data_IF_883993524949
#
_entry.id   IF_883993524949
#
_cell.length_a   1.000
_cell.length_b   1.000
_cell.length_c   1.000
_cell.angle_alpha   90.00
_cell.angle_beta   90.00
_cell.angle_gamma   90.00
#
_symmetry.space_group_name_H-M   'P 1'
#
loop_
_entity.id
_entity.type
_entity.pdbx_description
1 polymer ?
#
# COMPACT_ATOMS: atom_id res chain seq x y z
N UNK A 1 10.17 2.58 8.39
CA UNK A 1 8.19 3.16 8.01
C UNK A 1 8.27 4.12 8.88
N UNK A 2 7.70 5.39 8.84
CA UNK A 2 7.26 6.33 9.33
C UNK A 2 5.71 6.11 9.71
N UNK A 3 5.36 5.97 11.18
CA UNK A 3 4.29 5.89 11.73
C UNK A 3 3.76 6.44 13.20
N UNK A 4 2.93 6.98 13.53
CA UNK A 4 2.42 7.50 14.71
C UNK A 4 1.30 6.24 15.47
N UNK A 5 1.90 6.18 17.22
CA UNK A 5 0.68 5.64 17.63
C UNK A 5 0.53 5.77 19.13
N UNK A 6 -0.48 5.56 19.48
CA UNK A 6 -0.58 5.54 21.05
C UNK A 6 -1.56 4.80 21.19
N UNK A 7 -1.80 4.60 22.92
CA UNK A 7 -2.59 4.02 23.57
C UNK A 7 -3.99 5.20 23.98
N UNK A 8 -4.91 4.60 23.44
CA UNK A 8 -5.91 5.57 23.91
C UNK A 8 -6.64 4.92 25.24
N UNK A 9 -6.77 6.46 26.11
CA UNK A 9 -6.74 5.81 27.48
C UNK A 9 -8.19 5.64 27.96
N UNK A 10 -9.33 5.49 27.50
CA UNK A 10 -10.89 5.76 27.73
C UNK A 10 -11.44 5.81 26.35
N UNK A 11 -13.06 6.70 26.90
CA UNK A 11 -13.86 6.57 25.75
C UNK A 11 -13.50 7.85 24.65
N UNK A 12 -13.84 8.36 23.72
CA UNK A 12 -13.47 9.31 22.77
C UNK A 12 -13.53 8.77 21.12
N UNK A 13 -13.46 9.92 20.24
CA UNK A 13 -13.52 10.02 18.89
C UNK A 13 -12.06 9.88 18.37
N UNK A 14 -11.69 9.43 17.85
CA UNK A 14 -10.39 9.56 17.09
C UNK A 14 -10.81 9.64 15.61
N UNK A 15 -9.88 10.68 14.86
CA UNK A 15 -10.15 11.34 13.12
C UNK A 15 -9.00 11.35 12.73
N UNK A 16 -9.24 10.96 11.45
CA UNK A 16 -7.56 11.31 10.76
C UNK A 16 -8.30 12.29 9.66
N UNK A 17 -6.82 13.44 10.05
CA UNK A 17 -7.32 14.57 9.24
C UNK A 17 -6.13 14.79 8.65
N UNK A 18 -6.38 15.59 6.60
CA UNK A 18 -5.68 16.01 6.22
C UNK A 18 -6.00 17.43 6.13
N UNK A 19 -5.00 18.48 6.25
CA UNK A 19 -5.00 19.95 6.52
C UNK A 19 -4.47 20.11 4.78
N UNK A 20 -4.87 20.38 3.97
CA UNK A 20 -4.04 21.18 2.73
C UNK A 20 -3.36 22.86 3.19
N UNK A 21 -2.86 23.60 2.29
CA UNK A 21 -1.99 24.68 2.72
C UNK A 21 -3.47 25.70 2.22
N UNK A 22 -4.11 25.16 0.79
CA UNK A 22 -5.38 25.66 0.79
C UNK A 22 -6.70 25.08 0.81
N UNK A 23 -7.84 25.37 0.37
CA UNK A 23 -8.37 24.74 0.63
C UNK A 23 -9.59 24.14 1.94
N UNK A 24 -10.96 23.36 1.56
CA UNK A 24 -11.10 22.32 2.97
C UNK A 24 -10.57 21.20 3.27
N UNK A 25 -10.23 21.35 4.53
CA UNK A 25 -9.59 19.70 5.48
C UNK A 25 -10.64 18.73 4.59
N UNK A 26 -9.72 17.06 4.89
CA UNK A 26 -10.46 16.21 4.62
C UNK A 26 -10.25 15.67 5.89
N UNK A 27 -11.07 15.33 6.44
CA UNK A 27 -11.84 15.23 8.20
C UNK A 27 -12.28 13.68 7.75
N UNK A 28 -11.93 12.32 8.36
CA UNK A 28 -12.54 11.44 8.34
C UNK A 28 -12.36 10.93 9.82
N UNK A 29 -13.73 9.86 10.05
CA UNK A 29 -13.78 9.52 11.59
C UNK A 29 -13.52 7.58 11.28
N UNK A 30 -12.36 8.00 12.46
CA UNK A 30 -11.33 6.53 12.06
C UNK A 30 -12.35 5.28 13.09
N UNK A 31 -12.77 5.50 14.27
CA UNK A 31 -13.57 4.97 15.63
C UNK A 31 -14.36 6.03 16.26
N UNK A 32 -15.46 5.66 17.24
CA UNK A 32 -16.08 6.27 18.74
C UNK A 32 -15.45 4.94 19.36
N UNK A 33 -14.24 5.29 20.21
CA UNK A 33 -13.95 4.43 21.22
C UNK A 33 -14.84 5.04 22.79
N UNK A 34 -15.47 3.37 23.11
CA UNK A 34 -16.38 3.53 23.87
C UNK A 34 -15.37 2.95 25.43
N UNK A 35 -14.04 3.19 25.39
CA UNK A 35 -12.75 2.36 26.38
C UNK A 35 -11.50 2.49 25.63
N UNK A 36 -10.38 1.91 26.64
CA UNK A 36 -9.12 2.35 26.17
C UNK A 36 -8.92 0.99 24.94
N UNK A 37 -8.37 1.47 24.03
CA UNK A 37 -7.69 0.57 23.09
C UNK A 37 -6.20 1.42 22.20
N UNK A 38 -5.88 1.22 20.94
CA UNK A 38 -4.93 1.46 20.51
C UNK A 38 -5.05 1.86 19.47
N UNK A 39 -4.49 3.21 18.44
CA UNK A 39 -4.51 3.83 17.73
C UNK A 39 -2.86 4.03 16.83
N UNK A 40 -3.24 3.58 15.42
CA UNK A 40 -2.38 4.00 14.36
C UNK A 40 -2.39 4.58 13.11
N UNK A 41 -1.64 5.66 13.11
CA UNK A 41 -1.36 6.42 11.46
C UNK A 41 -0.10 6.01 10.93
N UNK A 42 -0.26 5.51 9.84
CA UNK A 42 0.84 5.24 8.80
C UNK A 42 0.45 6.09 7.40
N UNK A 43 1.66 6.32 6.69
CA UNK A 43 1.27 7.32 5.02
C UNK A 43 2.23 6.57 4.14
N UNK A 44 2.41 6.59 2.88
CA UNK A 44 3.36 6.44 1.85
C UNK A 44 3.03 7.85 1.02
N UNK A 45 4.03 7.64 -0.06
CA UNK A 45 4.10 8.83 -0.89
C UNK A 45 3.79 7.73 -2.42
N UNK A 46 3.40 8.69 -3.06
CA UNK A 46 3.20 8.12 -4.79
C UNK A 46 4.71 7.61 -4.92
N UNK A 47 5.28 9.04 -5.33
CA UNK A 47 7.28 8.52 -5.59
C UNK A 47 7.64 7.50 -4.52
N UNK A 48 7.60 7.68 -3.28
CA UNK A 48 8.14 6.20 -2.87
C UNK A 48 7.75 4.80 -2.82
N UNK A 49 6.40 4.66 -3.72
CA UNK A 49 5.87 3.42 -4.13
C UNK A 49 6.42 3.25 -5.62
N UNK A 50 6.54 4.51 -6.49
CA UNK A 50 7.40 4.43 -7.83
C UNK A 50 8.41 3.89 -7.89
N UNK A 51 9.32 4.45 -6.80
CA UNK A 51 10.43 3.93 -6.95
C UNK A 51 10.68 2.26 -6.21
N UNK A 52 9.72 2.02 -5.71
CA UNK A 52 9.77 0.86 -4.81
C UNK A 52 9.43 -0.42 -5.90
N UNK A 53 8.41 0.05 -6.73
CA UNK A 53 7.95 -1.09 -7.91
C UNK A 53 9.06 -1.24 -9.17
N UNK A 54 10.12 -0.06 -9.68
CA UNK A 54 11.13 0.01 -10.06
C UNK A 54 12.06 -0.95 -9.58
N UNK A 55 11.75 -0.33 -8.42
CA UNK A 55 13.44 -1.81 -7.40
C UNK A 55 12.81 -2.75 -7.60
N UNK A 56 11.65 -3.38 -7.21
CA UNK A 56 11.23 -4.49 -7.30
C UNK A 56 11.88 -5.19 -8.63
N UNK A 57 10.34 -4.65 -9.40
CA UNK A 57 10.92 -5.23 -11.18
C UNK A 57 12.08 -5.43 -11.77
N UNK A 58 13.52 -4.62 -11.27
CA UNK A 58 14.53 -4.65 -11.65
C UNK A 58 15.53 -5.80 -10.83
N UNK A 59 15.11 -6.02 -9.87
CA UNK A 59 15.23 -6.86 -9.04
C UNK A 59 15.06 -8.40 -9.32
N UNK A 60 13.81 -8.71 -9.83
CA UNK A 60 13.10 -10.01 -10.14
C UNK A 60 13.44 -10.01 -11.51
N UNK A 61 14.13 -8.92 -12.34
CA UNK A 61 14.13 -9.34 -14.25
C UNK A 61 16.14 -10.14 -13.43
N UNK A 62 16.59 -9.26 -13.00
CA UNK A 62 18.10 -9.60 -12.66
C UNK A 62 18.44 -10.94 -12.22
N UNK A 63 17.01 -11.70 -11.62
CA UNK A 63 17.44 -13.08 -10.50
C UNK A 63 16.84 -13.83 -11.07
N UNK A 64 15.77 -13.27 -12.51
CA UNK A 64 14.95 -14.25 -13.34
C UNK A 64 14.07 -14.56 -12.48
N UNK A 65 13.42 -14.24 -11.66
CA UNK A 65 12.24 -14.73 -10.75
C UNK A 65 10.89 -13.75 -11.28
N UNK A 66 9.48 -14.46 -11.27
CA UNK A 66 8.49 -13.83 -10.68
C UNK A 66 8.61 -13.19 -9.79
N UNK A 67 7.99 -11.93 -10.10
CA UNK A 67 6.87 -10.45 -8.95
C UNK A 67 6.18 -11.15 -8.67
N UNK A 68 5.54 -11.16 -7.72
CA UNK A 68 4.29 -10.77 -6.58
C UNK A 68 4.42 -9.97 -5.68
N UNK A 69 3.12 -8.55 -5.98
CA UNK A 69 3.04 -7.76 -5.03
C UNK A 69 1.77 -8.43 -4.39
N UNK A 70 1.79 -8.84 -2.91
CA UNK A 70 0.69 -9.07 -2.16
C UNK A 70 -0.06 -7.49 -1.49
N UNK A 71 -1.09 -7.76 -1.16
CA UNK A 71 -1.95 -6.59 -0.35
C UNK A 71 -3.13 -7.14 0.21
N UNK A 72 -3.86 -6.39 0.83
CA UNK A 72 -5.33 -6.22 1.06
C UNK A 72 -6.16 -5.51 1.17
N UNK A 73 -6.27 -5.17 -0.63
CA UNK A 73 -6.60 -3.96 -1.15
C UNK A 73 -8.31 -4.21 -0.93
N UNK A 74 -8.32 -5.08 -0.80
CA UNK A 74 -10.57 -5.77 -0.37
C UNK A 74 -10.55 -4.27 0.63
N UNK A 75 -9.79 -4.80 1.48
CA UNK A 75 -10.39 -4.36 2.71
C UNK A 75 -9.76 -2.50 2.65
N UNK A 76 -8.15 -2.30 2.31
CA UNK A 76 -7.83 -1.50 2.56
C UNK A 76 -7.57 -0.93 0.95
N UNK A 77 -8.70 -0.35 0.40
CA UNK A 77 -9.79 0.24 -0.69
C UNK A 77 -8.49 1.48 -1.30
N UNK A 78 -8.13 2.25 -0.75
CA UNK A 78 -7.66 3.37 -1.04
C UNK A 78 -5.92 3.55 -1.20
N UNK A 79 -5.73 2.74 0.25
CA UNK A 79 -4.11 2.68 0.88
C UNK A 79 -3.67 2.15 -0.14
N UNK A 80 -3.98 0.12 -0.07
CA UNK A 80 -3.25 -0.67 -0.52
C UNK A 80 -3.50 -0.60 -2.00
N UNK A 81 -4.96 -0.07 -2.88
CA UNK A 81 -5.46 0.00 -3.99
C UNK A 81 -3.96 1.05 -5.03
N UNK A 82 -3.67 1.70 -4.19
CA UNK A 82 -2.35 3.18 -4.49
C UNK A 82 -1.48 2.05 -5.26
N UNK A 83 -0.98 1.24 -4.18
CA UNK A 83 0.17 -0.04 -4.61
C UNK A 83 -0.56 -0.70 -5.86
N UNK A 84 -1.17 -1.18 -5.48
CA UNK A 84 -1.79 -1.82 -6.75
C UNK A 84 -1.60 -1.71 -8.13
N UNK A 85 -2.58 -0.43 -8.09
CA UNK A 85 -2.54 0.42 -9.35
C UNK A 85 -0.91 1.03 -9.95
N UNK A 86 -0.14 1.04 -8.99
CA UNK A 86 0.91 2.10 -9.06
C UNK A 86 1.65 1.02 -10.10
N UNK A 87 1.71 -0.01 -9.23
CA UNK A 87 2.85 -1.73 -9.78
C UNK A 87 2.89 -1.82 -11.07
N UNK A 88 0.83 -2.12 -11.30
CA UNK A 88 0.27 -2.64 -12.03
C UNK A 88 0.77 -1.38 -13.25
N UNK A 89 0.65 -0.35 -13.26
CA UNK A 89 0.47 0.67 -14.24
C UNK A 89 1.86 1.20 -15.09
N UNK A 90 3.08 0.69 -14.22
CA UNK A 90 4.51 0.45 -14.23
C UNK A 90 4.86 -0.67 -15.15
N UNK A 91 4.28 -2.13 -14.31
CA UNK A 91 4.84 -3.23 -14.90
C UNK A 91 4.10 -2.89 -16.74
N UNK A 92 2.85 -2.93 -16.92
CA UNK A 92 2.23 -2.80 -18.14
C UNK A 92 2.90 -1.82 -18.98
N UNK A 93 3.31 -0.33 -18.37
CA UNK A 93 4.12 0.63 -19.57
C UNK A 93 5.84 0.33 -19.57
N UNK A 94 6.22 -0.16 -18.42
CA UNK A 94 7.55 -0.55 -18.55
C UNK A 94 8.22 -1.80 -18.34
N UNK A 95 7.86 -2.42 -18.09
CA UNK A 95 8.66 -4.11 -17.61
C UNK A 95 8.24 -5.21 -18.68
N UNK A 96 6.93 -4.69 -18.80
CA UNK A 96 5.94 -6.21 -19.38
C UNK A 96 6.72 -7.01 -20.60
N UNK A 97 7.13 -6.46 -21.31
CA UNK A 97 8.11 -7.01 -22.45
C UNK A 97 9.12 -8.10 -22.11
N UNK A 98 10.26 -7.38 -21.19
CA UNK A 98 11.19 -7.41 -20.43
C UNK A 98 11.12 -8.89 -19.63
N UNK A 99 9.69 -9.10 -18.77
CA UNK A 99 9.36 -10.36 -18.21
C UNK A 99 8.97 -11.20 -19.41
N UNK A 100 8.13 -11.03 -20.15
CA UNK A 100 7.93 -12.03 -20.98
C UNK A 100 9.06 -12.55 -22.00
N UNK A 101 10.08 -11.64 -22.19
CA UNK A 101 11.13 -12.16 -22.75
C UNK A 101 11.92 -12.79 -21.80
N UNK A 102 12.09 -12.86 -20.73
CA UNK A 102 12.84 -13.44 -19.39
C UNK A 102 11.89 -14.60 -19.15
N UNK A 103 10.93 -15.04 -19.71
CA UNK A 103 9.79 -15.99 -19.55
C UNK A 103 9.23 -16.56 -18.18
N UNK A 104 8.97 -15.18 -17.44
CA UNK A 104 9.00 -15.23 -15.81
C UNK A 104 7.67 -13.43 -15.61
N UNK A 105 6.80 -13.62 -15.03
CA UNK A 105 5.21 -12.49 -14.84
C UNK A 105 5.88 -12.04 -13.28
N UNK A 106 4.90 -10.63 -13.63
CA UNK A 106 4.05 -10.52 -12.56
C UNK A 106 2.88 -10.70 -12.65
N UNK A 107 2.16 -10.40 -10.69
CA UNK A 107 1.16 -11.01 -10.29
C UNK A 107 1.07 -10.22 -9.15
N UNK A 108 -0.49 -9.84 -9.49
CA UNK A 108 -0.65 -9.45 -7.71
C UNK A 108 -1.96 -10.43 -6.91
N UNK A 109 -1.61 -10.43 -5.94
CA UNK A 109 -2.46 -11.11 -5.25
C UNK A 109 -2.77 -10.65 -3.87
N UNK A 110 -4.28 -11.07 -3.60
CA UNK A 110 -4.56 -10.77 -1.86
C UNK A 110 -3.42 -11.62 -1.15
N UNK A 111 -2.75 -10.42 0.22
CA UNK A 111 -2.09 -11.09 1.10
C UNK A 111 -2.07 -12.65 1.72
N UNK A 112 -4.05 -12.81 2.11
CA UNK A 112 -3.90 -14.34 2.19
C UNK A 112 -4.24 -15.30 1.28
N UNK A 113 -4.33 -15.36 0.24
CA UNK A 113 -4.12 -16.06 -0.41
C UNK A 113 -2.70 -16.22 -0.72
N UNK A 114 -1.68 -15.61 -0.54
CA UNK A 114 0.15 -15.79 -0.99
C UNK A 114 -0.45 -16.60 0.52
N UNK A 115 0.21 -16.12 1.46
CA UNK A 115 0.28 -17.08 2.63
C UNK A 115 -0.19 -18.44 2.86
N UNK A 116 -1.39 -18.60 2.37
CA UNK A 116 -2.29 -20.32 2.31
C UNK A 116 -1.49 -21.39 1.43
N UNK A 117 -0.24 -21.25 0.85
CA UNK A 117 0.81 -21.87 0.02
C UNK A 117 1.71 -22.02 0.71
#
# INVERSE_FOLDING_TARGET
>A
YKATDFVVPGEGKLELIFTPPSGEAIRHVVNDFKGAGVALGMYNTDASIVDFAHSSFKYALDRKYPLYLSTKNTILKKYDGRFKDIFQEIYEKDYKSQFDAAGIWYEHRLIDDMVAF
#
